data_IF_822565584428
#
_entry.id   IF_822565584428
#
_cell.length_a   1.000
_cell.length_b   1.000
_cell.length_c   1.000
_cell.angle_alpha   90.00
_cell.angle_beta   90.00
_cell.angle_gamma   90.00
#
_symmetry.space_group_name_H-M   'P 1'
#
loop_
_entity.id
_entity.type
_entity.pdbx_description
1 polymer ?
#
# COMPACT_ATOMS: atom_id res chain seq x y z
N UNK A 1 -11.75 -7.74 17.09
CA UNK A 1 -12.31 -7.11 16.47
C UNK A 1 -12.88 -5.68 16.60
N UNK A 2 -12.37 -4.93 15.58
CA UNK A 2 -12.99 -3.31 15.55
C UNK A 2 -14.46 -3.05 16.03
N UNK A 3 -14.14 -2.44 17.17
CA UNK A 3 -15.46 -1.83 17.56
C UNK A 3 -16.05 -0.76 16.80
N UNK A 4 -17.93 -0.73 16.27
CA UNK A 4 -18.15 -0.12 15.50
C UNK A 4 -17.54 0.13 13.84
N UNK A 5 -17.22 -0.77 13.74
CA UNK A 5 -17.12 -1.53 12.03
C UNK A 5 -17.75 -2.01 11.67
N UNK A 6 -18.55 -1.81 10.29
CA UNK A 6 -19.52 -3.03 9.53
C UNK A 6 -19.98 -2.34 8.54
N UNK A 7 -20.29 -3.73 7.48
CA UNK A 7 -21.13 -3.32 6.72
C UNK A 7 -21.59 -2.37 6.19
N UNK A 8 -22.53 -2.20 7.13
CA UNK A 8 -24.30 -1.26 7.14
C UNK A 8 -23.65 0.40 8.09
N UNK A 9 -22.44 0.37 7.97
CA UNK A 9 -22.02 2.15 8.29
C UNK A 9 -21.67 2.59 6.95
N UNK A 10 -21.86 4.16 7.04
CA UNK A 10 -20.94 4.85 6.08
C UNK A 10 -19.64 4.49 5.47
N UNK A 11 -19.00 5.31 4.77
CA UNK A 11 -17.89 5.15 4.90
C UNK A 11 -16.79 5.92 5.72
N UNK A 12 -17.48 6.66 6.11
CA UNK A 12 -17.08 8.00 7.00
C UNK A 12 -16.71 7.11 8.31
N UNK A 13 -17.65 6.54 8.80
CA UNK A 13 -18.10 5.70 10.20
C UNK A 13 -17.30 4.62 10.15
N UNK A 14 -16.84 4.12 9.26
CA UNK A 14 -15.58 2.76 9.09
C UNK A 14 -14.63 3.32 8.75
N UNK A 15 -14.21 4.38 8.68
CA UNK A 15 -13.16 5.11 7.94
C UNK A 15 -12.99 5.78 9.62
N UNK A 16 -13.50 6.15 10.44
CA UNK A 16 -13.31 6.70 11.78
C UNK A 16 -13.26 5.10 12.57
N UNK A 17 -14.25 4.40 12.42
CA UNK A 17 -13.62 3.21 13.69
C UNK A 17 -12.38 2.84 13.45
N UNK A 18 -12.10 2.60 12.44
CA UNK A 18 -10.47 1.54 11.91
C UNK A 18 -9.40 2.71 12.42
N UNK A 19 -9.45 3.50 12.03
CA UNK A 19 -8.48 4.81 12.28
C UNK A 19 -8.57 4.99 13.88
N UNK A 20 -9.65 4.64 14.89
CA UNK A 20 -9.66 4.36 15.76
C UNK A 20 -9.03 3.27 16.82
N UNK A 21 -9.28 2.33 15.76
CA UNK A 21 -8.59 0.81 16.32
C UNK A 21 -6.96 1.14 15.74
N UNK A 22 -6.44 1.62 15.01
CA UNK A 22 -4.99 1.37 14.27
C UNK A 22 -4.20 2.42 15.53
N UNK A 23 -4.67 3.76 15.65
CA UNK A 23 -4.28 4.99 16.24
C UNK A 23 -4.23 4.13 18.30
N UNK A 24 -4.53 3.04 18.57
CA UNK A 24 -4.36 2.08 19.59
C UNK A 24 -3.33 1.47 19.37
N UNK A 25 -3.00 0.97 18.04
CA UNK A 25 -2.01 -0.24 17.54
C UNK A 25 -2.14 -1.68 18.15
N UNK A 26 -1.27 -1.97 18.30
CA UNK A 26 -1.59 -3.82 18.72
C UNK A 26 -1.87 -4.41 17.28
N UNK A 27 -2.88 -5.65 17.60
CA UNK A 27 -3.56 -6.49 16.80
C UNK A 27 -4.86 -6.04 16.64
N UNK A 28 -5.13 -5.76 15.34
CA UNK A 28 -6.45 -5.22 14.81
C UNK A 28 -7.07 -6.53 13.79
N UNK A 29 -8.30 -7.28 14.22
CA UNK A 29 -8.89 -7.97 13.26
C UNK A 29 -10.23 -7.51 13.43
N UNK A 30 -10.34 -8.04 11.58
CA UNK A 30 -11.48 -8.23 10.69
C UNK A 30 -12.27 -8.95 10.63
N UNK A 31 -12.95 -10.12 11.38
CA UNK A 31 -13.34 -11.10 10.96
C UNK A 31 -14.76 -12.00 10.03
N UNK A 32 -15.20 -10.48 9.97
CA UNK A 32 -16.72 -11.00 9.39
C UNK A 32 -16.61 -10.69 7.07
N UNK A 33 -16.05 -11.69 7.01
CA UNK A 33 -16.23 -11.12 5.57
C UNK A 33 -17.76 -10.27 4.91
N UNK A 34 -17.36 -9.06 4.27
CA UNK A 34 -17.80 -8.56 3.80
C UNK A 34 -17.39 -7.27 3.25
N UNK A 35 -17.96 -6.60 2.14
CA UNK A 35 -17.45 -5.52 2.02
C UNK A 35 -17.27 -4.39 2.69
N UNK A 36 -16.50 -3.56 3.01
CA UNK A 36 -16.25 -2.35 4.27
C UNK A 36 -16.19 -1.29 3.05
N UNK A 37 -17.01 -0.02 3.19
CA UNK A 37 -16.72 1.16 2.53
C UNK A 37 -15.77 1.53 3.24
N UNK A 38 -14.44 2.64 3.01
CA UNK A 38 -13.88 3.42 3.91
C UNK A 38 -13.31 4.80 2.75
N UNK A 39 -13.45 5.94 3.06
CA UNK A 39 -13.78 7.20 2.36
C UNK A 39 -12.31 8.11 2.55
N UNK A 40 -11.63 7.59 4.18
CA UNK A 40 -10.31 8.70 4.31
C UNK A 40 -9.19 7.94 4.19
N UNK A 41 -8.12 8.25 3.96
CA UNK A 41 -6.91 7.43 4.48
C UNK A 41 -6.90 7.19 5.95
N UNK A 42 -6.43 5.86 5.99
CA UNK A 42 -5.85 4.91 7.50
C UNK A 42 -4.38 5.22 7.66
N UNK A 43 -3.89 5.57 8.51
CA UNK A 43 -2.93 6.08 9.57
C UNK A 43 -2.09 5.00 10.39
N UNK A 44 -1.25 4.66 9.73
CA UNK A 44 -0.56 2.99 10.78
C UNK A 44 0.23 3.29 11.34
N UNK A 45 0.46 3.12 12.59
CA UNK A 45 1.62 3.45 13.66
C UNK A 45 2.83 2.62 14.00
N UNK A 46 3.38 2.08 15.16
CA UNK A 46 4.29 1.67 15.47
C UNK A 46 3.75 0.26 16.15
N UNK A 47 4.35 -1.05 16.07
CA UNK A 47 3.81 -2.03 16.14
C UNK A 47 2.50 -2.27 16.20
N UNK A 48 1.87 -2.23 14.59
CA UNK A 48 0.40 -2.24 14.75
C UNK A 48 0.30 -3.34 12.97
N UNK A 49 -0.40 -4.35 13.94
CA UNK A 49 -0.83 -5.77 13.07
C UNK A 49 -2.18 -5.32 12.58
N UNK A 50 -2.61 -5.10 11.37
CA UNK A 50 -4.02 -5.61 10.57
C UNK A 50 -4.20 -6.53 10.14
N UNK A 51 -4.77 -7.50 10.64
CA UNK A 51 -5.33 -8.57 9.51
C UNK A 51 -6.81 -8.55 9.38
N UNK A 52 -6.91 -9.35 8.15
CA UNK A 52 -7.97 -8.92 7.57
C UNK A 52 -8.64 -11.15 7.42
N UNK A 53 -9.64 -11.36 7.74
CA UNK A 53 -10.05 -12.68 7.54
C UNK A 53 -10.27 -13.08 6.14
N UNK A 54 -10.37 -14.10 5.44
CA UNK A 54 -10.72 -14.63 3.90
C UNK A 54 -12.36 -14.00 4.06
N UNK A 55 -12.45 -13.50 2.44
CA UNK A 55 -13.61 -12.27 2.31
C UNK A 55 -14.21 -11.26 2.95
N UNK A 56 -12.76 -11.01 4.08
CA UNK A 56 -12.88 -9.29 4.15
C UNK A 56 -12.71 -8.22 2.82
N UNK A 57 -13.20 -7.49 2.29
CA UNK A 57 -12.89 -6.86 1.41
C UNK A 57 -13.01 -5.15 2.03
N UNK A 58 -11.75 -4.17 1.56
CA UNK A 58 -11.99 -2.63 1.87
C UNK A 58 -12.25 -2.26 0.63
N UNK A 59 -13.00 -1.68 0.50
CA UNK A 59 -13.70 -0.74 -0.52
C UNK A 59 -13.24 1.14 -0.73
N UNK A 60 -12.72 1.58 -1.74
CA UNK A 60 -12.74 2.95 -1.72
C UNK A 60 -13.81 3.69 -1.71
N UNK A 61 -14.18 4.75 -1.65
CA UNK A 61 -15.05 5.48 -1.89
C UNK A 61 -14.80 7.19 -1.84
N UNK A 62 -15.39 7.76 -3.01
CA UNK A 62 -14.64 8.79 -3.32
C UNK A 62 -15.18 9.80 -1.92
N UNK A 63 -14.16 10.83 -1.24
CA UNK A 63 -14.59 11.74 -0.78
C UNK A 63 -14.66 13.01 -0.64
N UNK A 64 -14.81 14.51 -0.62
CA UNK A 64 -15.40 15.22 -0.88
C UNK A 64 -13.81 15.88 -0.27
N UNK A 65 -12.37 16.24 -1.20
CA UNK A 65 -11.38 16.72 -0.75
C UNK A 65 -10.38 15.75 -2.13
N UNK A 66 -9.29 16.03 -1.77
CA UNK A 66 -7.69 15.22 -1.99
C UNK A 66 -8.16 13.84 -1.96
N UNK A 67 -7.50 13.10 -3.08
CA UNK A 67 -7.35 11.94 -2.75
C UNK A 67 -5.88 11.83 -2.40
N UNK A 68 -5.85 10.11 -1.59
CA UNK A 68 -4.83 10.10 -0.83
C UNK A 68 -5.14 8.48 -0.63
N UNK A 69 -3.89 8.24 -0.04
CA UNK A 69 -3.32 6.55 0.01
C UNK A 69 -4.49 5.65 0.19
N UNK A 70 -4.70 4.71 0.62
CA UNK A 70 -5.68 3.88 1.32
C UNK A 70 -5.14 3.71 2.69
N UNK A 71 -3.78 3.31 2.94
CA UNK A 71 -3.20 3.46 3.89
C UNK A 71 -1.92 4.31 3.62
N UNK A 72 -1.36 4.71 5.29
CA UNK A 72 0.26 4.87 4.94
C UNK A 72 0.55 5.01 6.31
N UNK A 73 2.08 5.16 6.80
CA UNK A 73 2.43 5.15 8.11
C UNK A 73 2.62 6.64 8.37
N UNK A 74 2.34 6.96 10.01
CA UNK A 74 2.25 8.15 10.38
C UNK A 74 3.44 8.92 10.23
N UNK A 75 4.81 8.05 10.16
CA UNK A 75 6.00 8.71 10.01
C UNK A 75 6.55 8.99 8.52
N UNK A 76 5.60 9.00 7.79
CA UNK A 76 5.93 9.28 6.34
C UNK A 76 5.53 11.18 6.58
N UNK A 77 4.38 11.22 7.41
CA UNK A 77 4.26 12.73 7.65
C UNK A 77 5.11 13.19 8.36
N UNK A 78 5.34 12.93 10.03
CA UNK A 78 5.98 13.33 10.79
C UNK A 78 7.67 12.88 10.85
N UNK A 79 7.92 13.04 9.16
CA UNK A 79 9.66 12.49 9.37
C UNK A 79 10.35 11.72 10.00
N UNK A 80 10.08 10.57 10.71
CA UNK A 80 9.72 9.65 11.74
C UNK A 80 10.32 8.31 10.98
N UNK A 81 10.98 7.67 11.65
CA UNK A 81 10.78 5.99 11.73
C UNK A 81 9.90 4.99 11.90
N UNK A 82 8.95 4.68 11.61
CA UNK A 82 8.05 3.72 12.08
C UNK A 82 8.40 2.51 12.20
N UNK A 83 7.91 1.48 12.95
CA UNK A 83 8.55 -0.03 13.09
C UNK A 83 7.54 -1.28 13.56
N UNK A 84 7.56 -1.94 12.96
CA UNK A 84 6.62 -2.99 13.36
C UNK A 84 5.82 -2.60 12.79
N UNK A 85 5.08 -2.36 11.62
CA UNK A 85 3.95 -2.72 10.75
C UNK A 85 3.89 -4.08 9.85
N UNK A 86 2.53 -4.48 10.54
CA UNK A 86 2.19 -5.54 9.69
C UNK A 86 1.30 -5.45 8.92
N UNK A 87 0.33 -6.04 7.76
CA UNK A 87 -0.75 -5.89 7.13
C UNK A 87 -1.18 -7.50 6.37
N UNK A 88 -2.00 -8.15 7.01
CA UNK A 88 -2.27 -9.52 6.15
C UNK A 88 -3.60 -9.67 6.41
N UNK A 89 -3.89 -10.64 5.10
CA UNK A 89 -5.09 -11.33 4.29
C UNK A 89 -5.99 -9.99 3.61
N UNK A 90 -5.33 -8.81 3.46
CA UNK A 90 -5.62 -7.61 2.87
C UNK A 90 -6.03 -7.66 1.56
N UNK A 91 -7.56 -7.86 1.13
CA UNK A 91 -8.14 -7.29 -0.20
C UNK A 91 -8.83 -5.95 -0.14
N UNK A 92 -8.08 -5.14 -1.11
CA UNK A 92 -8.30 -3.99 -1.37
C UNK A 92 -9.01 -3.44 -2.95
N UNK A 93 -10.35 -2.75 -2.84
CA UNK A 93 -10.87 -2.55 -4.40
C UNK A 93 -11.08 -0.79 -4.14
N UNK A 94 -10.09 -0.65 -5.17
CA UNK A 94 -9.78 1.10 -5.37
C UNK A 94 -11.62 1.91 -5.95
N UNK A 95 -11.99 1.13 -6.54
CA UNK A 95 -13.50 1.57 -7.03
C UNK A 95 -12.87 3.03 -7.96
N UNK A 96 -12.35 3.19 -8.65
CA UNK A 96 -11.91 4.05 -9.09
C UNK A 96 -11.47 5.48 -8.14
N UNK A 97 -11.05 5.09 -6.96
CA UNK A 97 -9.99 5.79 -6.65
C UNK A 97 -8.82 6.42 -6.80
N UNK A 98 -8.33 7.25 -7.24
CA UNK A 98 -7.03 7.29 -6.98
C UNK A 98 -6.15 7.18 -5.65
N UNK A 99 -4.65 6.97 -5.73
CA UNK A 99 -4.10 7.27 -4.58
C UNK A 99 -3.31 8.39 -3.83
N UNK A 100 -3.54 9.09 -5.41
CA UNK A 100 -2.80 10.42 -4.95
C UNK A 100 -3.08 11.26 -6.02
N UNK A 101 -3.31 12.63 -5.96
CA UNK A 101 -3.17 13.64 -6.61
C UNK A 101 -1.91 13.66 -7.13
N UNK A 102 -2.05 13.39 -8.65
CA UNK A 102 -0.33 13.55 -9.33
C UNK A 102 -0.09 14.78 -9.89
N UNK A 103 0.57 15.78 -9.39
CA UNK A 103 1.26 17.07 -10.38
C UNK A 103 2.41 16.82 -10.93
N UNK A 104 2.71 16.47 -11.60
CA UNK A 104 4.28 16.66 -12.54
C UNK A 104 4.92 17.61 -12.24
N UNK A 105 4.37 18.37 -11.84
CA UNK A 105 4.92 20.05 -11.96
C UNK A 105 5.84 20.03 -10.21
N UNK A 106 5.28 19.57 -8.81
CA UNK A 106 5.31 19.97 -8.20
C UNK A 106 5.83 18.82 -7.21
N UNK A 107 7.19 18.93 -7.26
CA UNK A 107 8.34 17.72 -6.33
C UNK A 107 7.83 18.01 -4.70
N UNK A 108 6.66 17.66 -4.38
CA UNK A 108 6.18 17.62 -3.12
C UNK A 108 7.17 16.26 -2.09
N UNK A 109 7.96 16.30 -1.32
CA UNK A 109 8.61 14.91 -0.75
C UNK A 109 7.32 13.94 -0.60
N UNK A 110 5.99 14.44 0.04
CA UNK A 110 4.77 13.75 0.24
C UNK A 110 3.91 13.62 -0.65
N UNK A 111 4.05 14.20 -1.51
CA UNK A 111 3.14 14.19 -3.09
C UNK A 111 4.17 13.72 -4.07
N UNK A 112 5.34 13.00 -4.06
CA UNK A 112 6.01 11.79 -4.79
C UNK A 112 5.49 10.61 -4.91
N UNK A 113 4.96 10.13 -3.41
CA UNK A 113 4.10 8.87 -3.44
C UNK A 113 2.73 8.68 -4.00
N UNK A 114 2.76 7.47 -4.31
CA UNK A 114 1.30 7.07 -5.86
C UNK A 114 1.17 5.80 -5.26
N UNK A 115 1.31 4.97 -4.04
CA UNK A 115 0.62 3.66 -3.79
C UNK A 115 -0.56 3.50 -3.67
N UNK A 116 -1.40 2.78 -3.15
CA UNK A 116 -2.77 2.97 -2.42
C UNK A 116 -1.88 2.63 -1.03
N UNK A 117 -1.03 2.08 -0.96
CA UNK A 117 -0.74 1.30 0.36
C UNK A 117 0.92 2.43 0.13
N UNK A 118 1.44 3.24 0.67
CA UNK A 118 2.28 4.28 0.89
C UNK A 118 3.07 4.38 2.11
N UNK A 119 4.20 3.59 1.96
CA UNK A 119 5.62 3.73 3.30
C UNK A 119 6.51 4.42 3.27
N UNK A 120 7.06 4.92 3.87
CA UNK A 120 7.91 5.77 3.84
C UNK A 120 8.89 6.37 5.48
N UNK A 121 9.91 5.77 5.29
CA UNK A 121 10.75 5.71 7.01
C UNK A 121 9.73 4.96 7.81
N UNK A 122 10.19 3.58 7.20
CA UNK A 122 9.38 2.07 7.92
C UNK A 122 10.45 1.26 8.31
N UNK A 123 10.69 0.52 9.23
CA UNK A 123 11.18 -0.54 9.75
C UNK A 123 11.08 -1.60 10.00
N UNK A 124 10.93 -2.93 9.04
CA UNK A 124 10.25 -4.08 9.50
C UNK A 124 8.74 -3.78 9.11
N UNK A 125 8.41 -3.83 8.11
CA UNK A 125 7.27 -3.38 7.47
C UNK A 125 6.93 -4.91 6.76
N UNK A 126 6.15 -5.77 6.73
CA UNK A 126 4.94 -6.92 6.45
C UNK A 126 3.92 -6.67 5.95
N UNK A 127 3.76 -7.02 4.69
CA UNK A 127 2.30 -7.60 4.16
C UNK A 127 1.96 -8.68 3.60
N UNK A 128 1.08 -9.14 3.61
CA UNK A 128 1.09 -10.92 3.20
C UNK A 128 -0.44 -10.95 3.21
N UNK A 129 -0.41 -12.40 2.09
CA UNK A 129 -1.70 -12.19 1.27
C UNK A 129 -2.84 -11.31 0.55
N UNK A 130 -2.07 -9.93 -0.13
CA UNK A 130 -2.74 -8.73 -0.50
C UNK A 130 -3.43 -9.11 -1.71
N UNK A 131 -4.21 -8.74 -1.78
CA UNK A 131 -4.92 -8.79 -3.21
C UNK A 131 -5.18 -7.27 -3.74
N UNK A 132 -5.13 -6.91 -4.94
CA UNK A 132 -5.71 -5.47 -5.68
C UNK A 132 -6.01 -6.14 -6.89
N UNK A 133 -7.65 -5.49 -7.75
CA UNK A 133 -7.26 -5.99 -9.26
C UNK A 133 -8.08 -4.81 -10.12
N UNK A 134 -8.08 -3.78 -9.87
CA UNK A 134 -8.83 -2.42 -10.22
C UNK A 134 -7.50 -1.18 -10.26
N UNK A 135 -6.66 -1.67 -10.10
CA UNK A 135 -5.55 -0.53 -9.86
C UNK A 135 -5.88 0.53 -11.48
N UNK A 136 -5.80 1.76 -10.90
CA UNK A 136 -5.80 3.15 -11.97
C UNK A 136 -4.81 3.24 -12.77
N UNK A 137 -4.90 3.54 -13.83
CA UNK A 137 -3.45 4.03 -14.54
C UNK A 137 -1.90 5.35 -14.14
N UNK A 138 -2.35 5.38 -13.47
CA UNK A 138 -1.64 6.34 -12.22
C UNK A 138 -1.08 6.07 -10.91
N UNK A 139 -1.39 4.82 -10.63
CA UNK A 139 -1.18 4.55 -9.06
C UNK A 139 -0.05 2.84 -9.06
N UNK A 140 -0.07 3.23 -7.87
CA UNK A 140 0.69 1.56 -7.89
C UNK A 140 0.28 0.78 -6.54
N UNK A 141 -0.04 -0.20 -6.44
CA UNK A 141 -0.74 -1.01 -5.26
C UNK A 141 -0.06 -0.58 -4.37
N UNK A 142 1.48 -0.99 -4.12
CA UNK A 142 2.19 -0.67 -2.82
C UNK A 142 3.59 0.50 -3.52
N UNK A 143 3.95 0.91 -2.63
CA UNK A 143 5.16 1.89 -2.71
C UNK A 143 5.90 2.45 -1.31
N UNK A 144 7.15 2.19 -1.44
CA UNK A 144 8.03 2.12 0.03
C UNK A 144 9.01 2.75 -0.78
N UNK A 145 9.57 3.53 0.22
CA UNK A 145 10.80 4.24 -0.02
C UNK A 145 11.54 4.50 1.24
N UNK A 146 12.35 4.78 1.93
CA UNK A 146 13.56 4.80 2.84
C UNK A 146 13.22 3.80 3.94
N UNK A 147 13.26 2.71 3.36
CA UNK A 147 13.23 1.38 4.84
C UNK A 147 14.07 0.69 4.23
N UNK A 148 13.97 -0.41 5.59
CA UNK A 148 14.68 -1.32 6.01
C UNK A 148 13.90 -3.16 6.54
N UNK A 149 14.20 -4.09 6.01
CA UNK A 149 13.90 -4.73 6.37
C UNK A 149 12.13 -5.00 6.55
N UNK A 150 11.92 -5.43 4.78
CA UNK A 150 10.36 -5.01 4.18
C UNK A 150 10.30 -6.95 3.82
N UNK A 151 9.09 -7.54 4.08
CA UNK A 151 8.80 -8.81 3.72
C UNK A 151 7.67 -8.50 2.64
N UNK A 152 7.20 -9.22 1.53
CA UNK A 152 5.95 -8.75 0.91
C UNK A 152 5.78 -10.53 0.38
N UNK A 153 4.60 -11.02 0.50
CA UNK A 153 4.67 -12.68 0.60
C UNK A 153 3.21 -12.42 0.38
N UNK A 154 2.78 -13.74 -1.26
CA UNK A 154 1.69 -13.68 -1.74
C UNK A 154 0.44 -12.56 -1.75
N UNK A 155 1.50 -11.99 -3.46
CA UNK A 155 1.09 -10.77 -3.63
C UNK A 155 0.11 -11.29 -4.80
N UNK A 156 -1.93 -10.94 -5.29
CA UNK A 156 -1.88 -10.90 -5.98
C UNK A 156 -2.50 -9.07 -6.93
N UNK A 157 -1.98 -8.99 -7.53
CA UNK A 157 -1.86 -7.19 -8.10
C UNK A 157 -2.25 -7.59 -9.23
N UNK A 158 -3.54 -6.69 -10.07
CA UNK A 158 -4.17 -6.48 -11.50
C UNK A 158 -3.97 -4.90 -11.41
N UNK A 159 -3.72 -4.40 -12.67
CA UNK A 159 -3.98 -2.83 -12.91
C UNK A 159 -3.21 -2.38 -13.87
N UNK A 160 -3.15 -1.13 -14.27
CA UNK A 160 -2.57 -0.53 -15.55
C UNK A 160 -1.40 -0.01 -15.04
N UNK A 161 -0.78 0.25 -13.77
CA UNK A 161 0.31 0.91 -13.18
C UNK A 161 1.75 -0.06 -12.60
N UNK A 162 2.44 0.05 -12.00
CA UNK A 162 3.26 -0.45 -10.95
C UNK A 162 2.57 -1.51 -10.18
N UNK A 163 3.08 -3.01 -9.69
CA UNK A 163 2.32 -3.67 -8.98
C UNK A 163 3.20 -3.29 -7.61
N UNK A 164 4.61 -3.20 -7.10
CA UNK A 164 5.19 -2.59 -6.30
C UNK A 164 6.35 -1.95 -6.59
N UNK A 165 5.99 -0.86 -5.88
CA UNK A 165 7.43 0.08 -5.99
C UNK A 165 8.41 0.48 -4.80
N UNK A 166 9.43 0.36 -5.41
CA UNK A 166 10.46 0.95 -4.45
C UNK A 166 11.46 1.50 -5.07
N UNK A 167 11.86 2.42 -3.57
CA UNK A 167 12.55 3.90 -3.67
C UNK A 167 13.68 2.87 -2.80
N UNK A 168 14.56 3.74 -2.20
CA UNK A 168 15.86 3.67 -1.56
C UNK A 168 15.27 2.69 -0.48
N UNK A 169 16.39 2.29 -0.07
CA UNK A 169 16.08 1.30 1.04
C UNK A 169 17.11 0.34 0.90
N UNK A 170 16.74 -0.91 2.12
CA UNK A 170 17.52 -2.20 2.30
C UNK A 170 16.98 -3.40 3.19
N UNK A 171 17.27 -4.17 2.46
CA UNK A 171 16.98 -5.62 3.13
C UNK A 171 15.17 -5.88 3.01
N UNK A 172 15.10 -6.24 1.50
CA UNK A 172 13.73 -7.01 1.36
C UNK A 172 13.63 -7.99 1.06
N UNK A 173 12.38 -8.63 0.93
CA UNK A 173 12.12 -9.83 0.36
C UNK A 173 10.61 -9.60 -0.85
N UNK A 174 10.60 -9.78 -1.43
CA UNK A 174 9.47 -10.35 -2.48
C UNK A 174 9.09 -11.23 -2.88
N UNK A 175 8.30 -12.28 -2.83
CA UNK A 175 7.84 -13.72 -3.07
C UNK A 175 6.61 -13.82 -3.04
N UNK A 176 6.63 -15.07 -3.50
CA UNK A 176 4.95 -15.84 -4.22
C UNK A 176 3.79 -14.62 -4.57
N UNK A 177 4.50 -13.81 -5.73
CA UNK A 177 3.51 -12.60 -6.38
C UNK A 177 2.94 -13.10 -7.73
N UNK A 178 2.23 -12.54 -7.76
CA UNK A 178 1.29 -13.11 -9.07
C UNK A 178 0.72 -11.35 -9.63
N UNK A 179 1.31 -10.80 -10.42
CA UNK A 179 0.74 -9.44 -11.42
C UNK A 179 0.43 -10.21 -12.62
N UNK A 180 -0.65 -8.82 -12.84
CA UNK A 180 -1.57 -8.38 -14.06
C UNK A 180 -0.96 -6.81 -14.13
N UNK A 181 -0.15 -6.55 -14.40
CA UNK A 181 0.31 -4.97 -14.05
C UNK A 181 0.46 -4.68 -15.82
N UNK A 182 0.27 -3.39 -16.20
CA UNK A 182 0.40 -2.82 -17.47
C UNK A 182 1.97 -2.29 -17.42
N UNK A 183 2.76 -1.65 -16.42
CA UNK A 183 3.42 -1.22 -16.29
C UNK A 183 4.48 -2.24 -15.06
N UNK A 184 5.17 -1.96 -15.52
CA UNK A 184 6.44 -3.01 -13.99
C UNK A 184 5.88 -4.09 -12.75
N UNK A 185 5.87 -5.15 -12.68
CA UNK A 185 5.55 -5.89 -11.49
C UNK A 185 5.92 -5.66 -10.62
N UNK A 186 7.37 -5.50 -10.64
CA UNK A 186 7.77 -4.96 -9.36
C UNK A 186 9.48 -4.03 -9.95
N UNK A 187 9.02 -2.53 -9.28
CA UNK A 187 9.64 -1.00 -9.81
C UNK A 187 10.77 -1.27 -9.02
N UNK A 188 12.20 -1.47 -9.33
CA UNK A 188 13.36 -0.75 -8.31
C UNK A 188 13.84 0.27 -8.87
N UNK A 189 13.48 1.67 -8.26
CA UNK A 189 13.35 2.77 -8.82
C UNK A 189 14.33 3.92 -7.62
N UNK A 190 15.47 3.42 -7.53
CA UNK A 190 16.72 4.01 -6.66
C UNK A 190 16.94 5.70 -7.05
N UNK A 191 17.09 5.59 -8.00
CA UNK A 191 17.96 7.23 -8.73
C UNK A 191 17.14 8.07 -10.50
N UNK A 192 16.82 6.93 -11.01
CA UNK A 192 16.36 7.26 -12.17
C UNK A 192 14.97 7.72 -12.33
N UNK A 193 14.27 7.97 -11.60
CA UNK A 193 12.91 8.16 -11.73
C UNK A 193 12.10 8.96 -10.56
N UNK A 194 12.57 10.98 -11.03
CA UNK A 194 12.24 11.33 -9.80
C UNK A 194 11.18 11.94 -9.42
N UNK A 195 10.78 11.27 -10.27
CA UNK A 195 8.57 12.27 -10.15
C UNK A 195 8.39 11.44 -9.37
N UNK A 196 8.41 10.28 -8.78
CA UNK A 196 7.61 9.45 -7.86
C UNK A 196 7.98 8.92 -7.07
N UNK A 197 9.49 9.26 -6.71
CA UNK A 197 10.74 9.26 -5.46
C UNK A 197 10.88 10.22 -4.94
N UNK A 198 10.61 10.22 -3.12
CA UNK A 198 10.58 11.05 -2.56
C UNK A 198 12.05 11.31 -2.21
N UNK A 199 12.89 10.51 -2.13
CA UNK A 199 14.43 10.24 -1.95
C UNK A 199 15.06 9.63 -3.29
N UNK A 200 16.25 10.13 -3.52
CA UNK A 200 17.15 9.34 -4.49
C UNK A 200 18.05 8.36 -3.44
N UNK A 201 18.51 7.15 -4.17
CA UNK A 201 19.33 6.43 -3.36
C UNK A 201 19.71 5.01 -3.31
N UNK A 202 20.41 3.98 -2.95
CA UNK A 202 20.75 2.52 -3.53
C UNK A 202 19.56 1.90 -2.32
N UNK A 203 19.27 1.03 -3.82
CA UNK A 203 18.23 -0.34 -2.91
C UNK A 203 19.29 -0.98 -3.13
N UNK A 204 19.65 -2.07 -2.14
CA UNK A 204 19.92 -2.76 -1.28
C UNK A 204 19.77 -4.69 -0.93
N UNK A 205 20.22 -5.37 -1.13
CA UNK A 205 20.06 -6.56 -0.16
C UNK A 205 18.57 -6.79 -0.25
N UNK A 206 17.98 -6.95 -2.12
CA UNK A 206 16.88 -7.46 -2.07
C UNK A 206 16.95 -8.71 -2.77
N UNK A 207 15.78 -9.64 -2.11
CA UNK A 207 15.78 -11.13 -2.82
C UNK A 207 14.16 -10.85 -3.69
N UNK A 208 13.95 -11.16 -4.98
CA UNK A 208 12.71 -11.39 -5.42
C UNK A 208 13.05 -12.78 -5.89
N UNK A 209 11.63 -13.25 -5.92
CA UNK A 209 11.74 -14.96 -5.89
C UNK A 209 10.36 -15.60 -5.73
N UNK A 210 9.91 -16.82 -6.86
CA UNK A 210 8.69 -17.35 -7.04
C UNK A 210 7.71 -16.44 -7.24
N UNK A 211 7.85 -15.21 -8.24
CA UNK A 211 7.00 -14.27 -8.50
C UNK A 211 7.16 -14.15 -10.61
N UNK A 212 5.50 -13.93 -10.45
CA UNK A 212 4.93 -14.51 -11.91
C UNK A 212 4.28 -13.33 -12.55
N UNK A 213 4.79 -13.04 -13.47
CA UNK A 213 4.49 -11.70 -14.76
C UNK A 213 3.15 -12.42 -15.31
N UNK A 214 2.04 -12.38 -14.97
CA UNK A 214 0.84 -12.98 -15.77
C UNK A 214 0.47 -11.99 -16.95
N UNK A 215 0.90 -10.89 -17.01
CA UNK A 215 0.45 -9.48 -18.62
C UNK A 215 0.96 -9.98 -19.74
N UNK A 216 0.86 -10.91 -20.62
CA UNK A 216 1.27 -10.65 -21.78
C UNK A 216 1.79 -9.85 -22.43
N UNK A 217 0.81 -8.63 -22.40
CA UNK A 217 0.81 -7.08 -23.13
C UNK A 217 1.48 -6.04 -21.99
N UNK A 218 2.04 -6.89 -20.95
CA UNK A 218 3.13 -5.88 -19.91
C UNK A 218 4.17 -4.60 -21.13
N UNK A 219 4.31 -3.75 -20.79
CA UNK A 219 5.42 -3.14 -21.88
C UNK A 219 6.87 -3.47 -21.26
N UNK A 220 7.24 -4.16 -19.89
CA UNK A 220 8.38 -3.86 -18.79
C UNK A 220 8.09 -5.05 -18.14
N UNK A 221 9.22 -6.16 -18.12
CA UNK A 221 9.16 -7.30 -16.74
C UNK A 221 9.64 -6.34 -15.55
N UNK A 222 10.24 -7.59 -15.05
CA UNK A 222 10.99 -8.01 -13.55
C UNK A 222 12.07 -7.27 -13.59
#
# INVERSE_FOLDING_TARGET
>A
MVNGFSIHNTPEENSAALQTALDRGGEITIEEAGIYDVSTMLLLSNNTMLRCSPGVILRRQKCAGETNHCFANRGMYAHETNHNIHIHGLTLMTNGVESASYNENTRNAVLGMRGHLAFRYVENLEIRDFTVRDLLKKDYAIQICDFSRVVLENLYIEGMKDGVHFGPGTDFVVRHGYFKTFDDPIALNGSDYSVSNPTLGWIENGIIEDCHDLAAESTTGF
#
